data_IF_186678698171
#
_entry.id   IF_186678698171
#
_cell.length_a   1.000
_cell.length_b   1.000
_cell.length_c   1.000
_cell.angle_alpha   90.00
_cell.angle_beta   90.00
_cell.angle_gamma   90.00
#
_symmetry.space_group_name_H-M   'P 1'
#
loop_
_entity.id
_entity.type
_entity.pdbx_description
1 polymer ?
#
# COMPACT_ATOMS: atom_id res chain seq x y z
N UNK A 1 -5.49 -8.92 -11.32
CA UNK A 1 -4.07 -9.02 -10.52
C UNK A 1 -4.39 -7.86 -9.21
N UNK A 2 -2.98 -7.96 -8.40
CA UNK A 2 -3.11 -6.97 -6.97
C UNK A 2 -1.31 -6.11 -7.48
N UNK A 3 -1.22 -5.25 -7.43
CA UNK A 3 -0.21 -4.04 -7.28
C UNK A 3 0.11 -3.57 -6.33
N UNK A 4 1.46 -4.20 -5.39
CA UNK A 4 1.67 -3.50 -3.77
C UNK A 4 3.05 -2.41 -4.33
N UNK A 5 2.61 -1.34 -4.32
CA UNK A 5 3.46 -0.11 -3.94
C UNK A 5 3.81 0.43 -2.40
N UNK A 6 5.39 0.74 -2.80
CA UNK A 6 6.43 1.39 -1.88
C UNK A 6 7.09 2.54 -2.59
N UNK A 7 7.01 3.41 -1.32
CA UNK A 7 8.01 4.43 -1.85
C UNK A 7 9.51 4.72 -1.03
N UNK A 8 10.45 4.99 -1.19
CA UNK A 8 11.33 4.82 -0.53
C UNK A 8 12.16 6.20 -0.92
N UNK A 9 12.32 7.67 0.03
CA UNK A 9 12.95 8.40 0.05
C UNK A 9 14.00 8.87 0.50
N UNK A 10 15.02 9.67 -0.51
CA UNK A 10 16.57 9.76 -0.55
C UNK A 10 16.90 10.98 -0.60
N UNK A 11 17.62 11.61 -0.36
CA UNK A 11 18.06 12.84 -0.24
C UNK A 11 17.75 13.76 -1.37
N UNK A 12 17.98 13.31 -2.44
CA UNK A 12 17.41 13.52 -4.20
C UNK A 12 16.20 13.53 -4.78
N UNK A 13 16.22 12.46 -4.55
CA UNK A 13 15.01 11.29 -5.51
C UNK A 13 14.05 10.50 -4.12
N UNK A 14 12.98 10.49 -5.39
CA UNK A 14 12.12 9.04 -4.54
C UNK A 14 11.99 7.86 -5.46
N UNK A 15 12.17 6.72 -5.05
CA UNK A 15 12.09 5.21 -5.76
C UNK A 15 10.61 4.90 -5.36
N UNK A 16 9.95 4.93 -6.27
CA UNK A 16 8.78 4.51 -5.63
C UNK A 16 8.78 2.49 -6.77
N UNK A 17 8.17 1.56 -6.09
CA UNK A 17 8.51 -0.05 -6.57
C UNK A 17 7.25 -0.02 -6.77
N UNK A 18 6.88 -0.89 -7.66
CA UNK A 18 5.63 -1.77 -7.65
C UNK A 18 5.82 -3.38 -8.21
N UNK A 19 5.37 -4.54 -7.31
CA UNK A 19 5.80 -6.00 -7.40
C UNK A 19 3.62 -6.06 -8.12
N UNK A 20 3.45 -6.32 -9.38
CA UNK A 20 2.12 -6.92 -9.33
C UNK A 20 2.08 -8.92 -9.51
N UNK A 21 0.86 -9.24 -8.74
CA UNK A 21 1.08 -10.48 -8.30
C UNK A 21 -0.66 -10.77 -8.49
N UNK A 22 -0.84 -12.10 -9.09
CA UNK A 22 -1.93 -12.98 -9.13
C UNK A 22 -2.87 -13.06 -8.82
N UNK A 23 -2.68 -13.48 -7.09
CA UNK A 23 -3.23 -13.77 -5.95
C UNK A 23 -2.69 -13.53 -4.62
N UNK A 24 -3.05 -13.61 -3.76
CA UNK A 24 -2.81 -13.31 -2.31
C UNK A 24 -2.18 -14.11 -1.91
N UNK A 25 -1.93 -15.16 -1.97
CA UNK A 25 -1.29 -16.51 -1.74
C UNK A 25 0.14 -16.99 -2.49
N UNK A 26 0.32 -15.80 -3.65
CA UNK A 26 0.98 -16.08 -4.74
C UNK A 26 2.58 -15.61 -3.70
N UNK A 27 3.43 -16.68 -4.22
CA UNK A 27 4.77 -16.30 -3.84
C UNK A 27 6.08 -15.66 -4.14
N UNK A 28 5.65 -15.52 -5.51
CA UNK A 28 6.39 -14.45 -6.61
C UNK A 28 5.45 -13.52 -7.37
N UNK A 29 6.07 -12.70 -7.44
CA UNK A 29 5.67 -11.50 -8.73
C UNK A 29 5.68 -12.01 -9.83
N UNK A 30 4.37 -11.83 -10.95
CA UNK A 30 4.81 -11.22 -12.01
C UNK A 30 4.98 -9.92 -13.00
N UNK A 31 4.83 -9.28 -12.72
CA UNK A 31 5.77 -8.28 -12.86
C UNK A 31 6.17 -7.16 -11.62
N UNK A 32 7.59 -6.48 -12.39
CA UNK A 32 8.41 -5.45 -11.38
C UNK A 32 8.30 -4.29 -12.02
N UNK A 33 7.97 -3.22 -11.80
CA UNK A 33 7.92 -1.80 -12.34
C UNK A 33 8.76 -0.58 -10.91
N UNK A 34 9.82 -0.36 -11.26
CA UNK A 34 10.27 1.01 -10.40
C UNK A 34 10.27 2.22 -11.06
N UNK A 35 10.29 3.69 -10.13
CA UNK A 35 10.64 4.97 -11.03
C UNK A 35 11.31 5.70 -9.92
N UNK A 36 12.37 6.75 -10.61
CA UNK A 36 13.04 7.28 -9.44
C UNK A 36 12.55 8.91 -9.68
N UNK A 37 11.64 9.68 -9.32
CA UNK A 37 10.77 10.94 -9.33
C UNK A 37 12.26 12.03 -8.56
N UNK A 38 12.58 12.98 -8.81
CA UNK A 38 13.18 14.18 -8.32
C UNK A 38 11.92 14.50 -7.19
N UNK A 39 13.24 14.86 -6.16
CA UNK A 39 12.02 15.46 -5.07
C UNK A 39 12.14 16.87 -5.37
N UNK A 40 11.18 17.69 -5.85
CA UNK A 40 10.75 19.20 -6.52
C UNK A 40 10.12 20.16 -4.94
N UNK A 41 9.86 19.12 -3.67
CA UNK A 41 9.05 20.01 -2.98
C UNK A 41 9.62 19.99 -1.46
N UNK A 42 9.14 20.78 -0.38
CA UNK A 42 9.61 20.89 0.44
C UNK A 42 8.93 20.20 1.30
N UNK A 43 9.34 19.37 2.59
CA UNK A 43 8.28 18.75 3.41
C UNK A 43 7.33 18.99 3.85
N UNK A 44 5.80 19.15 3.85
CA UNK A 44 5.02 19.81 4.88
C UNK A 44 4.59 18.89 5.60
N UNK A 45 4.91 19.05 7.07
CA UNK A 45 4.38 18.08 8.37
C UNK A 45 3.25 18.12 8.55
N UNK A 46 2.49 16.65 7.87
CA UNK A 46 1.41 16.37 8.13
C UNK A 46 0.53 15.67 6.67
N UNK A 47 1.51 16.42 5.33
CA UNK A 47 0.88 16.08 4.21
C UNK A 47 1.72 15.09 3.53
N UNK A 48 2.28 13.92 4.29
CA UNK A 48 3.03 13.49 3.56
C UNK A 48 2.25 12.57 2.57
N UNK A 49 1.17 12.35 2.22
CA UNK A 49 0.64 11.71 1.38
C UNK A 49 0.91 12.53 -0.13
N UNK A 50 0.90 13.87 -0.20
CA UNK A 50 1.17 15.50 -1.54
C UNK A 50 2.54 14.48 -2.05
N UNK A 51 3.62 14.48 -0.81
CA UNK A 51 5.08 13.32 -1.72
C UNK A 51 4.74 12.20 -2.17
N UNK A 52 4.19 11.16 -1.93
CA UNK A 52 4.33 10.01 -2.10
C UNK A 52 2.99 9.92 -3.41
N UNK A 53 1.79 10.81 -3.21
CA UNK A 53 0.66 9.86 -3.97
C UNK A 53 1.23 10.16 -5.78
N UNK A 54 2.10 11.34 -5.65
CA UNK A 54 2.22 12.18 -6.96
C UNK A 54 3.61 10.43 -7.66
N UNK A 55 4.15 10.51 -7.10
CA UNK A 55 5.01 8.97 -7.35
C UNK A 55 4.94 7.82 -7.74
N UNK A 56 3.66 7.14 -6.50
CA UNK A 56 2.22 6.06 -7.11
C UNK A 56 1.69 6.33 -8.38
N UNK A 57 1.52 7.55 -8.71
CA UNK A 57 0.44 7.93 -10.28
C UNK A 57 1.29 7.65 -11.15
N UNK A 58 2.53 8.06 -11.26
CA UNK A 58 3.93 8.31 -12.36
C UNK A 58 3.98 6.47 -12.68
N UNK A 59 4.20 6.09 -11.56
CA UNK A 59 4.59 4.49 -11.99
C UNK A 59 2.96 3.63 -12.67
N UNK A 60 1.93 4.06 -11.65
CA UNK A 60 0.82 3.46 -12.96
C UNK A 60 0.59 3.90 -13.76
N UNK A 61 0.66 5.11 -13.93
CA UNK A 61 0.23 5.28 -15.61
C UNK A 61 0.92 4.44 -16.58
N UNK A 62 2.01 4.00 -15.98
CA UNK A 62 2.81 2.67 -16.41
C UNK A 62 2.04 1.71 -16.70
N UNK A 63 0.97 0.88 -16.43
CA UNK A 63 0.30 0.20 -16.02
C UNK A 63 -1.09 0.03 -16.56
N UNK A 64 -1.17 -0.71 -16.98
CA UNK A 64 -2.58 -0.84 -17.55
C UNK A 64 -3.82 -1.63 -17.13
N UNK A 65 -4.17 -0.63 -15.82
CA UNK A 65 -5.01 -2.05 -14.65
C UNK A 65 -6.40 -1.87 -15.44
N UNK A 66 -7.24 -3.62 -15.33
CA UNK A 66 -8.28 -4.06 -15.44
C UNK A 66 -9.03 -3.80 -14.56
N UNK A 67 -10.82 -3.88 -15.11
CA UNK A 67 -11.83 -4.39 -13.89
C UNK A 67 -11.46 -5.52 -12.63
N UNK A 68 -11.37 -4.95 -11.63
CA UNK A 68 -11.01 -6.27 -10.63
C UNK A 68 -9.35 -6.61 -9.97
N UNK A 69 -8.98 -5.37 -10.59
CA UNK A 69 -7.35 -5.53 -10.17
C UNK A 69 -7.33 -4.39 -8.70
N UNK A 70 -6.61 -5.16 -7.35
CA UNK A 70 -6.47 -4.31 -6.35
C UNK A 70 -5.17 -3.53 -6.50
N UNK A 71 -4.94 -2.72 -5.40
CA UNK A 71 -3.75 -1.90 -5.06
C UNK A 71 -4.07 -1.68 -3.92
N UNK A 72 -2.37 -2.18 -2.90
CA UNK A 72 -1.64 -2.30 -1.96
C UNK A 72 -0.77 -1.27 -2.38
N UNK A 73 -0.84 -0.51 -1.01
CA UNK A 73 -0.06 0.68 -0.23
C UNK A 73 0.31 0.66 0.92
N UNK A 74 1.63 0.51 1.28
CA UNK A 74 2.85 0.73 2.66
C UNK A 74 1.74 2.04 2.90
N UNK A 75 0.46 1.71 3.60
CA UNK A 75 0.18 2.81 4.75
C UNK A 75 -1.38 2.49 4.79
N UNK A 76 -2.08 3.64 5.31
CA UNK A 76 -3.54 3.55 5.59
C UNK A 76 -4.38 4.56 4.39
N UNK A 77 -5.60 4.07 4.01
CA UNK A 77 -6.87 4.36 3.03
C UNK A 77 -7.45 5.46 4.37
N UNK A 78 -7.61 4.61 5.36
CA UNK A 78 -8.37 6.13 6.75
C UNK A 78 -7.63 5.68 8.02
N UNK A 79 -7.72 7.47 8.23
CA UNK A 79 -6.57 7.95 9.64
C UNK A 79 -7.64 7.62 10.65
N UNK A 80 -9.09 8.04 11.00
CA UNK A 80 -9.84 7.71 12.10
C UNK A 80 -11.65 7.53 11.52
N UNK A 81 -12.11 7.45 12.57
CA UNK A 81 -13.43 7.40 12.42
C UNK A 81 -14.24 8.59 11.95
N UNK A 82 -13.91 9.69 12.13
CA UNK A 82 -14.57 10.87 11.15
C UNK A 82 -14.31 10.75 9.87
N UNK A 83 -13.35 9.53 9.01
CA UNK A 83 -13.50 9.54 7.43
C UNK A 83 -11.79 10.25 7.06
N UNK A 84 -11.34 10.95 8.57
CA UNK A 84 -10.04 11.43 7.21
C UNK A 84 -8.97 10.41 7.01
N UNK A 85 -9.03 10.83 5.20
CA UNK A 85 -8.64 10.06 4.14
C UNK A 85 -7.16 10.61 4.59
N UNK A 86 -6.10 9.09 3.80
CA UNK A 86 -5.00 8.60 4.13
C UNK A 86 -4.55 8.54 2.69
N UNK A 87 -3.32 8.15 2.99
CA UNK A 87 -2.54 7.92 1.49
C UNK A 87 -3.53 7.09 0.20
N UNK A 88 -3.86 5.86 0.79
CA UNK A 88 -4.55 5.06 -0.24
C UNK A 88 -5.74 5.64 -0.60
N UNK A 89 -6.58 6.70 0.80
CA UNK A 89 -7.99 7.26 0.49
C UNK A 89 -8.02 8.36 -0.73
N UNK A 90 -6.58 9.39 -0.86
CA UNK A 90 -6.46 9.91 -1.94
C UNK A 90 -6.15 8.99 -3.26
N UNK A 91 -5.51 7.99 -3.46
CA UNK A 91 -5.05 7.38 -4.33
C UNK A 91 -6.68 6.93 -5.02
N UNK A 92 -7.13 6.04 -4.07
CA UNK A 92 -8.66 6.13 -4.63
C UNK A 92 -9.32 6.95 -5.27
N UNK A 93 -9.89 8.51 -4.74
CA UNK A 93 -10.03 9.34 -5.34
C UNK A 93 -9.42 9.90 -6.44
N UNK A 94 -8.06 9.55 -6.84
CA UNK A 94 -7.60 10.10 -7.99
C UNK A 94 -7.81 8.84 -8.81
N UNK A 95 -8.16 7.91 -8.77
CA UNK A 95 -8.53 7.03 -9.69
C UNK A 95 -10.20 6.48 -9.77
N UNK A 96 -10.94 7.84 -9.82
CA UNK A 96 -12.40 8.10 -9.75
C UNK A 96 -12.81 6.89 -9.34
N UNK A 97 -12.29 6.71 -8.35
CA UNK A 97 -12.95 5.32 -7.27
C UNK A 97 -12.88 4.08 -8.08
N UNK A 98 -12.54 3.43 -9.06
CA UNK A 98 -12.78 2.42 -9.96
C UNK A 98 -11.94 1.19 -9.67
N UNK A 99 -10.56 1.52 -9.11
CA UNK A 99 -9.95 -0.04 -8.36
C UNK A 99 -10.10 0.06 -6.86
N UNK A 100 -10.46 -1.17 -6.23
CA UNK A 100 -10.34 -1.03 -4.66
C UNK A 100 -8.90 -0.88 -4.38
N UNK A 101 -8.48 -0.15 -3.30
CA UNK A 101 -7.06 0.39 -2.59
C UNK A 101 -7.03 0.07 -1.46
N UNK A 102 -6.21 -1.05 -1.21
CA UNK A 102 -5.88 -1.56 0.40
C UNK A 102 -4.36 -0.99 1.08
N UNK A 103 -4.75 -0.25 2.27
CA UNK A 103 -4.13 0.01 3.02
C UNK A 103 -3.51 -0.76 4.04
N UNK A 104 -1.97 -1.60 3.62
CA UNK A 104 -1.30 -2.00 4.55
C UNK A 104 -0.26 -1.48 5.64
N UNK A 105 -0.56 -1.05 6.39
CA UNK A 105 0.78 -0.15 7.55
C UNK A 105 1.26 -1.29 8.74
N UNK A 106 2.67 -0.80 8.64
CA UNK A 106 3.29 -2.08 10.02
C UNK A 106 3.39 -0.79 11.16
N UNK A 107 2.87 0.54 11.66
CA UNK A 107 3.05 0.97 12.43
C UNK A 107 1.35 1.37 12.88
N UNK A 108 1.31 1.24 14.22
CA UNK A 108 -0.06 1.53 14.55
C UNK A 108 -0.37 3.10 14.28
N UNK A 109 -1.49 3.06 14.08
CA UNK A 109 -2.26 5.08 14.07
C UNK A 109 -2.79 5.30 15.43
N UNK A 110 -2.66 6.63 16.18
CA UNK A 110 -2.81 6.47 17.34
C UNK A 110 -4.41 6.73 17.64
N UNK A 111 -5.18 7.54 15.96
CA UNK A 111 -6.41 7.29 16.13
C UNK A 111 -7.25 6.05 16.22
N UNK A 112 -8.95 6.17 17.04
CA UNK A 112 -9.48 5.09 16.92
C UNK A 112 -10.04 5.22 15.28
N UNK A 113 -10.10 3.72 14.49
CA UNK A 113 -10.88 3.85 13.39
C UNK A 113 -11.48 2.19 13.24
N UNK A 114 -12.77 2.56 13.17
CA UNK A 114 -13.84 1.19 13.01
C UNK A 114 -13.72 0.36 12.01
N UNK A 115 -13.33 1.19 10.80
CA UNK A 115 -12.72 0.50 9.63
C UNK A 115 -11.40 -0.16 9.50
N UNK A 116 -10.66 -0.10 10.26
CA UNK A 116 -9.49 -0.64 10.55
C UNK A 116 -9.00 -1.76 11.34
N UNK A 117 -8.57 -3.03 10.45
CA UNK A 117 -8.50 -4.50 10.68
C UNK A 117 -7.07 -4.30 11.62
N UNK A 118 -6.80 -5.33 12.02
CA UNK A 118 -5.66 -5.95 13.02
C UNK A 118 -5.34 -7.31 12.50
N UNK A 119 -4.30 -7.31 12.46
CA UNK A 119 -3.45 -8.75 11.46
C UNK A 119 -2.22 -9.52 12.00
N UNK A 120 -2.37 -10.08 12.55
CA UNK A 120 -1.26 -11.07 13.50
C UNK A 120 -1.24 -12.19 12.43
N UNK A 121 0.29 -12.23 11.86
CA UNK A 121 1.45 -13.56 11.29
C UNK A 121 2.09 -14.12 11.94
N UNK A 122 2.47 -15.67 11.48
CA UNK A 122 3.37 -16.04 12.35
C UNK A 122 3.09 -16.43 13.70
N UNK A 123 4.42 -15.81 14.34
CA UNK A 123 4.53 -15.82 15.52
C UNK A 123 4.59 -14.32 16.05
N UNK A 124 4.59 -13.30 14.57
CA UNK A 124 4.60 -12.01 15.42
C UNK A 124 3.62 -11.69 16.46
N UNK A 125 4.11 -10.94 17.49
CA UNK A 125 3.26 -10.43 18.68
C UNK A 125 2.94 -8.47 18.02
N UNK A 126 3.61 -8.31 16.55
CA UNK A 126 3.62 -7.11 16.42
C UNK A 126 2.22 -6.99 14.82
N UNK A 127 1.07 -6.58 15.41
CA UNK A 127 0.34 -7.09 14.01
C UNK A 127 0.89 -5.97 12.77
N UNK A 128 0.00 -6.13 11.76
CA UNK A 128 0.06 -5.42 10.67
C UNK A 128 -1.77 -4.95 10.68
N UNK A 129 -2.04 -3.50 10.50
CA UNK A 129 -2.77 -2.75 10.11
C UNK A 129 -3.54 -2.53 9.31
N UNK A 130 -4.69 -3.21 8.61
CA UNK A 130 -5.47 -3.42 7.62
C UNK A 130 -6.48 -2.25 6.98
N UNK A 131 -6.81 -1.47 6.30
CA UNK A 131 -7.74 -0.51 5.90
C UNK A 131 -7.76 -0.47 4.49
N UNK A 132 -9.60 -0.37 3.75
CA UNK A 132 -9.56 -0.39 2.57
C UNK A 132 -10.88 0.31 1.94
N UNK A 133 -10.71 0.84 1.34
CA UNK A 133 -11.98 1.46 -0.14
C UNK A 133 -11.95 0.59 -1.34
N UNK A 134 -13.30 0.87 -1.52
CA UNK A 134 -13.79 -0.06 -2.49
C UNK A 134 -13.76 -1.57 -2.66
N UNK A 135 -13.73 -2.10 -0.96
CA UNK A 135 -13.90 -3.40 -1.05
C UNK A 135 -14.14 -3.88 0.25
N UNK A 136 -14.22 -4.80 0.25
CA UNK A 136 -15.03 -5.00 2.19
C UNK A 136 -13.41 -5.55 3.00
N UNK A 137 -13.00 -4.58 3.83
CA UNK A 137 -11.75 -4.73 4.71
C UNK A 137 -11.93 -6.13 5.26
N UNK A 138 -13.23 -6.67 6.08
CA UNK A 138 -13.17 -7.57 6.62
C UNK A 138 -13.00 -9.02 5.34
N UNK A 139 -13.03 -9.43 4.75
CA UNK A 139 -12.60 -9.71 3.56
C UNK A 139 -11.20 -9.54 3.13
N UNK A 140 -10.81 -8.61 2.99
CA UNK A 140 -8.97 -8.18 2.68
C UNK A 140 -8.55 -8.21 3.89
N UNK A 141 -9.21 -8.78 5.16
CA UNK A 141 -8.34 -9.00 6.73
C UNK A 141 -8.36 -10.49 6.23
N UNK A 142 -8.77 -11.51 5.89
CA UNK A 142 -8.68 -12.72 5.49
C UNK A 142 -7.33 -13.72 4.25
N UNK A 143 -7.63 -12.30 3.50
CA UNK A 143 -6.72 -12.11 2.52
C UNK A 143 -5.27 -11.99 2.66
N UNK A 144 -5.13 -11.03 3.31
CA UNK A 144 -4.15 -10.61 3.46
C UNK A 144 -3.04 -11.46 5.11
N UNK A 145 -4.15 -12.18 5.83
CA UNK A 145 -3.62 -13.14 6.79
C UNK A 145 -3.32 -14.69 5.85
N UNK A 146 -4.15 -14.69 4.73
CA UNK A 146 -3.44 -15.95 3.60
C UNK A 146 -2.33 -15.72 2.81
N UNK A 147 -1.59 -14.97 2.90
CA UNK A 147 -0.73 -14.03 2.06
C UNK A 147 0.53 -14.98 2.70
N UNK A 148 1.47 -15.39 1.03
CA UNK A 148 2.36 -16.05 1.18
C UNK A 148 3.77 -15.59 2.05
N UNK A 149 4.35 -16.68 2.99
CA UNK A 149 5.09 -16.68 3.67
C UNK A 149 5.18 -16.38 5.44
N UNK A 150 5.99 -17.29 6.11
CA UNK A 150 5.61 -17.39 7.49
C UNK A 150 5.94 -16.60 8.39
N UNK A 151 6.09 -15.23 8.05
CA UNK A 151 6.36 -13.98 8.99
C UNK A 151 5.48 -13.08 9.41
N UNK A 152 5.43 -11.92 10.11
CA UNK A 152 5.04 -10.52 10.22
C UNK A 152 4.38 -10.23 8.74
N UNK A 153 5.31 -9.83 7.91
CA UNK A 153 5.43 -9.45 6.70
C UNK A 153 4.92 -10.21 5.56
N UNK A 154 4.40 -9.95 4.83
CA UNK A 154 4.71 -11.53 3.23
C UNK A 154 5.51 -11.71 2.87
N UNK A 155 5.82 -12.18 2.05
CA UNK A 155 7.25 -13.02 1.15
C UNK A 155 7.06 -11.64 0.39
N UNK A 156 5.80 -11.22 -0.57
CA UNK A 156 6.44 -10.37 -1.49
C UNK A 156 6.33 -8.49 -1.15
N UNK A 157 5.56 -8.01 0.14
CA UNK A 157 5.44 -6.99 0.68
C UNK A 157 6.60 -6.90 1.39
N UNK A 158 7.62 -7.78 1.70
CA UNK A 158 8.88 -7.77 2.23
C UNK A 158 9.75 -7.42 0.89
N UNK A 159 9.91 -7.93 -0.14
CA UNK A 159 10.36 -8.02 -1.28
C UNK A 159 10.33 -6.48 -1.63
N UNK A 160 9.03 -6.10 -1.66
CA UNK A 160 8.61 -4.85 -2.15
C UNK A 160 9.41 -3.60 -1.37
N UNK A 161 9.66 -4.11 0.03
CA UNK A 161 10.27 -3.20 0.94
C UNK A 161 11.86 -2.85 0.89
N UNK A 162 12.26 -3.87 0.40
CA UNK A 162 13.37 -4.19 -0.10
C UNK A 162 14.21 -3.77 -0.96
N UNK A 163 13.34 -3.89 -2.53
CA UNK A 163 13.09 -2.94 -3.69
C UNK A 163 13.60 -1.56 -3.12
N UNK A 164 12.48 -0.98 -3.18
CA UNK A 164 12.56 0.19 -2.80
C UNK A 164 13.84 1.17 -2.18
N UNK A 165 14.09 0.39 -1.44
CA UNK A 165 15.70 1.07 -0.55
C UNK A 165 16.47 0.22 -1.37
N UNK A 166 17.10 -0.26 -2.02
CA UNK A 166 17.94 -0.05 -2.69
C UNK A 166 18.49 0.54 -4.09
#
# INVERSE_FOLDING_TARGET
MIYAFDTYYYDDYANTVCLAFQDWDSEQESEFFTEKTAITSDYESGAFYKRELPCILSLLNKIQLQQGDVIIIDGYVTLDEEGKIGLGGHLYEALDQKFPVVGIAKNGFNSPDSGRRIIYRGESKTPLFVTAKGADVDEIKQKVEQMHGNFRIPTLLKKLDQLSRS
#
